data_IF_912144742275
#
_entry.id   IF_912144742275
#
_cell.length_a   1.000
_cell.length_b   1.000
_cell.length_c   1.000
_cell.angle_alpha   90.00
_cell.angle_beta   90.00
_cell.angle_gamma   90.00
#
_symmetry.space_group_name_H-M   'P 1'
#
loop_
_entity.id
_entity.type
_entity.pdbx_description
1 polymer ?
#
# COMPACT_ATOMS: atom_id res chain seq x y z
N UNK A 1 -8.19 -14.73 5.48
CA UNK A 1 -6.60 -15.09 3.91
C UNK A 1 -7.45 -15.27 3.01
N UNK A 2 -8.22 -15.91 2.36
CA UNK A 2 -8.88 -16.39 1.33
C UNK A 2 -9.23 -14.54 0.16
N UNK A 3 -9.98 -13.68 1.06
CA UNK A 3 -9.65 -12.28 0.21
C UNK A 3 -8.61 -11.13 0.64
N UNK A 4 -7.62 -12.01 1.36
CA UNK A 4 -7.03 -11.49 1.00
C UNK A 4 -5.50 -11.80 0.02
N UNK A 5 -5.84 -12.98 -0.37
CA UNK A 5 -5.12 -13.60 -1.37
C UNK A 5 -5.72 -13.15 -2.87
N UNK A 6 -7.24 -13.15 -2.88
CA UNK A 6 -7.73 -11.97 -3.60
C UNK A 6 -7.34 -10.62 -3.82
N UNK A 7 -7.09 -9.84 -2.94
CA UNK A 7 -6.55 -8.40 -3.35
C UNK A 7 -5.16 -8.71 -4.10
N UNK A 8 -4.63 -9.83 -3.27
CA UNK A 8 -2.62 -9.39 -3.95
C UNK A 8 -2.89 -10.45 -5.02
N UNK A 9 -3.58 -10.92 -5.50
CA UNK A 9 -3.45 -11.10 -7.18
C UNK A 9 -4.14 -9.86 -7.84
N UNK A 10 -4.78 -8.66 -7.83
CA UNK A 10 -4.91 -7.75 -8.28
C UNK A 10 -4.09 -6.58 -7.99
N UNK A 11 -3.55 -6.50 -6.97
CA UNK A 11 -2.68 -5.32 -6.96
C UNK A 11 -1.67 -4.69 -8.35
N UNK A 12 -1.62 -3.54 -7.84
CA UNK A 12 -1.02 -2.87 -9.34
C UNK A 12 0.22 -2.61 -9.51
N UNK A 13 1.41 -2.88 -8.46
CA UNK A 13 2.53 -2.34 -8.32
C UNK A 13 3.40 -3.42 -7.79
N UNK A 14 2.72 -4.90 -7.43
CA UNK A 14 3.35 -5.82 -6.92
C UNK A 14 3.81 -6.61 -7.79
N UNK A 15 5.12 -6.91 -8.37
CA UNK A 15 5.25 -7.75 -9.24
C UNK A 15 4.72 -9.02 -9.08
N UNK A 16 4.58 -10.08 -10.16
CA UNK A 16 4.33 -11.26 -10.07
C UNK A 16 4.78 -12.72 -9.62
N UNK A 17 6.60 -12.27 -9.11
CA UNK A 17 6.80 -12.87 -8.10
C UNK A 17 6.73 -12.63 -6.26
N UNK A 18 6.74 -11.35 -6.03
CA UNK A 18 5.51 -10.76 -4.97
C UNK A 18 4.88 -11.25 -4.62
N UNK A 19 3.64 -11.01 -5.69
CA UNK A 19 2.02 -11.68 -5.79
C UNK A 19 2.30 -13.19 -5.40
N UNK A 20 3.02 -14.03 -6.26
CA UNK A 20 3.00 -15.73 -5.89
C UNK A 20 3.43 -15.92 -4.50
N UNK A 21 4.58 -15.58 -4.05
CA UNK A 21 5.33 -15.12 -2.59
C UNK A 21 4.16 -14.96 -1.55
N UNK A 22 3.57 -13.62 -1.71
CA UNK A 22 2.74 -13.57 -0.65
C UNK A 22 1.50 -14.70 -0.52
N UNK A 23 1.14 -14.73 -2.01
CA UNK A 23 -0.54 -15.74 -1.97
C UNK A 23 0.13 -17.40 -1.32
N UNK A 24 1.34 -18.27 -1.67
CA UNK A 24 1.71 -19.29 -1.47
C UNK A 24 1.64 -19.01 0.60
N UNK A 25 2.26 -17.54 0.98
CA UNK A 25 2.51 -17.98 2.06
C UNK A 25 0.92 -18.04 3.33
N UNK A 26 -0.08 -17.11 2.54
CA UNK A 26 -1.35 -17.42 2.87
C UNK A 26 -1.59 -18.73 2.52
N UNK A 27 -1.75 -19.13 1.42
CA UNK A 27 -2.01 -20.36 1.23
C UNK A 27 -1.78 -21.57 2.02
N UNK A 28 -0.50 -21.20 2.42
CA UNK A 28 0.02 -22.59 3.46
C UNK A 28 -0.72 -22.05 4.81
N UNK A 29 -0.74 -21.05 4.94
CA UNK A 29 -1.60 -21.18 6.22
C UNK A 29 -3.35 -21.88 6.42
N UNK A 30 -4.02 -21.43 5.14
CA UNK A 30 -4.92 -21.34 4.82
C UNK A 30 -5.22 -23.58 4.80
N UNK A 31 -3.99 -23.65 4.59
CA UNK A 31 -4.11 -25.64 4.69
C UNK A 31 -3.75 -25.73 5.81
N UNK A 32 -2.96 -25.19 6.52
CA UNK A 32 -2.56 -25.85 8.28
C UNK A 32 -3.36 -25.38 8.82
N UNK A 33 -4.69 -24.47 8.85
CA UNK A 33 -5.77 -24.38 9.68
C UNK A 33 -7.02 -25.12 9.39
N UNK A 34 -6.56 -25.72 8.06
CA UNK A 34 -7.76 -26.56 7.84
C UNK A 34 -7.58 -27.98 8.11
N UNK A 35 -5.77 -28.63 8.29
CA UNK A 35 -5.80 -29.70 8.91
C UNK A 35 -5.57 -29.94 10.65
N UNK A 36 -5.54 -28.17 11.12
CA UNK A 36 -5.37 -28.11 12.45
C UNK A 36 -7.42 -28.48 12.81
N UNK A 37 -8.17 -27.72 12.08
CA UNK A 37 -9.58 -28.22 12.10
C UNK A 37 -10.03 -29.70 11.97
N UNK A 38 -9.40 -30.27 10.96
CA UNK A 38 -9.58 -31.39 11.04
C UNK A 38 -9.06 -32.68 12.17
N UNK A 39 -8.29 -31.86 12.95
CA UNK A 39 -7.51 -33.13 14.31
C UNK A 39 -8.32 -32.21 15.11
N UNK A 40 -8.71 -31.54 15.48
CA UNK A 40 -9.42 -30.73 16.43
C UNK A 40 -11.25 -31.67 16.06
N UNK A 41 -11.24 -31.70 14.95
CA UNK A 41 -12.81 -32.54 15.01
C UNK A 41 -12.54 -33.84 15.41
N UNK A 42 -11.50 -34.21 15.33
CA UNK A 42 -11.37 -35.72 15.86
C UNK A 42 -10.88 -35.89 17.09
N UNK A 43 -10.50 -35.01 17.71
CA UNK A 43 -10.03 -35.16 19.49
C UNK A 43 -11.64 -35.30 20.29
N UNK A 44 -10.87 -36.67 20.62
CA UNK A 44 -11.87 -36.77 21.92
C UNK A 44 -11.30 -36.85 23.69
N UNK A 45 -9.85 -36.33 23.48
CA UNK A 45 -9.46 -35.48 24.99
C UNK A 45 -9.72 -33.92 24.77
N UNK A 46 -10.67 -33.44 26.11
CA UNK A 46 -10.91 -32.47 26.38
C UNK A 46 -9.30 -31.38 26.40
N UNK A 47 -8.09 -32.29 26.90
CA UNK A 47 -6.99 -31.54 27.48
C UNK A 47 -5.82 -31.37 26.35
N UNK A 48 -6.10 -32.52 24.93
CA UNK A 48 -5.60 -32.37 23.81
C UNK A 48 -6.33 -31.59 22.76
N UNK A 49 -7.28 -30.82 23.00
CA UNK A 49 -8.61 -30.28 22.09
C UNK A 49 -8.21 -28.60 22.38
N UNK A 50 -7.84 -28.40 23.57
CA UNK A 50 -7.52 -27.28 24.42
C UNK A 50 -6.17 -26.70 23.93
N UNK A 51 -5.23 -27.97 23.72
CA UNK A 51 -3.91 -27.74 23.43
C UNK A 51 -4.07 -27.12 21.75
N UNK A 52 -4.75 -27.81 20.82
CA UNK A 52 -4.60 -27.61 19.57
C UNK A 52 -5.11 -26.56 19.27
N UNK A 53 -6.48 -26.08 19.78
CA UNK A 53 -7.36 -24.78 19.81
C UNK A 53 -6.29 -23.56 20.46
N UNK A 54 -5.94 -23.66 21.40
CA UNK A 54 -4.45 -22.79 21.72
C UNK A 54 -3.12 -22.29 20.60
N UNK A 55 -2.86 -23.36 19.50
CA UNK A 55 -1.58 -23.71 18.47
C UNK A 55 -2.47 -22.75 17.93
N UNK A 56 -3.77 -22.39 16.95
CA UNK A 56 -4.31 -21.34 16.80
C UNK A 56 -3.62 -19.99 16.70
N UNK A 57 -3.19 -19.21 17.58
CA UNK A 57 -2.94 -18.38 18.09
C UNK A 57 -1.21 -18.33 18.25
N UNK A 58 -0.56 -19.16 19.17
CA UNK A 58 0.83 -19.49 19.25
C UNK A 58 1.37 -19.54 17.88
N UNK A 59 0.88 -20.30 16.98
CA UNK A 59 1.76 -21.02 15.84
C UNK A 59 1.16 -20.48 14.38
N UNK A 60 0.34 -20.03 14.45
CA UNK A 60 -0.37 -19.53 12.81
C UNK A 60 0.20 -17.99 13.06
N UNK A 61 0.08 -17.08 13.95
CA UNK A 61 0.11 -15.58 13.94
C UNK A 61 -0.66 -15.19 13.08
N UNK A 62 -2.08 -15.38 12.37
CA UNK A 62 -2.83 -14.70 11.59
C UNK A 62 -3.22 -13.35 11.76
N UNK A 63 -3.36 -13.43 12.52
CA UNK A 63 -4.17 -11.79 13.20
C UNK A 63 -2.92 -10.96 13.60
N UNK A 64 -1.58 -11.60 14.18
CA UNK A 64 -0.47 -10.75 14.71
C UNK A 64 0.56 -10.58 13.46
N UNK A 65 0.45 -11.10 12.16
CA UNK A 65 1.77 -10.88 11.49
C UNK A 65 0.58 -10.99 9.96
N UNK A 66 -0.03 -12.48 9.60
CA UNK A 66 -0.19 -12.06 8.40
C UNK A 66 -1.23 -11.51 7.85
N UNK A 67 -1.99 -10.90 8.39
CA UNK A 67 -3.16 -10.06 7.82
C UNK A 67 -2.26 -8.81 8.10
N UNK A 68 -1.75 -8.37 9.17
CA UNK A 68 -1.73 -6.90 9.44
C UNK A 68 -0.54 -6.42 8.23
N UNK A 69 0.42 -6.92 7.74
CA UNK A 69 1.36 -7.48 7.23
C UNK A 69 0.85 -7.30 5.48
N UNK A 70 -0.21 -8.07 5.38
CA UNK A 70 -0.13 -8.33 3.85
C UNK A 70 -1.06 -6.78 3.55
N UNK A 71 -2.25 -6.86 4.49
CA UNK A 71 -3.17 -5.28 4.39
C UNK A 71 -2.15 -4.13 3.88
N UNK A 72 -1.30 -3.93 4.55
CA UNK A 72 0.01 -2.31 4.63
C UNK A 72 0.25 -2.79 3.55
N UNK A 73 0.94 -3.56 2.87
CA UNK A 73 1.36 -4.09 1.53
C UNK A 73 0.57 -3.77 0.46
N UNK A 74 -0.54 -4.12 0.40
CA UNK A 74 -1.85 -3.61 -0.67
C UNK A 74 -1.72 -2.35 -0.53
N UNK A 75 -2.44 -1.83 0.72
CA UNK A 75 -2.37 -0.19 0.73
C UNK A 75 -1.34 0.48 0.37
N UNK A 76 -0.14 0.33 0.89
CA UNK A 76 1.33 0.59 -0.61
C UNK A 76 1.19 0.49 -1.70
N UNK A 77 0.96 -0.27 -1.96
CA UNK A 77 0.28 -1.06 -3.60
C UNK A 77 -0.11 0.38 -4.07
N UNK A 78 -1.52 0.19 -3.24
CA UNK A 78 -2.76 1.32 -3.83
C UNK A 78 -2.61 2.82 -3.74
N UNK A 79 -1.31 3.00 -2.45
CA UNK A 79 -0.75 4.58 -2.60
C UNK A 79 0.08 4.76 -4.06
N UNK A 80 1.26 3.95 -4.09
CA UNK A 80 2.23 3.63 -5.70
C UNK A 80 1.24 3.93 -6.55
N UNK A 81 0.11 3.52 -6.56
CA UNK A 81 -0.32 3.50 -8.02
C UNK A 81 -0.87 4.88 -8.25
N UNK A 82 -1.59 4.87 -7.17
CA UNK A 82 -2.28 6.21 -7.05
C UNK A 82 -1.13 7.86 -7.06
N UNK A 83 -0.27 7.37 -6.84
CA UNK A 83 1.20 8.64 -7.14
C UNK A 83 1.08 8.58 -8.37
N UNK A 84 1.62 7.03 -9.10
CA UNK A 84 1.80 7.53 -10.55
C UNK A 84 0.65 7.60 -11.19
N UNK A 85 -0.83 7.61 -11.41
CA UNK A 85 -1.68 8.39 -11.76
C UNK A 85 -1.53 10.00 -11.38
N UNK A 86 -1.16 10.41 -10.39
CA UNK A 86 -0.94 11.81 -10.51
C UNK A 86 0.77 12.17 -10.82
N UNK A 87 1.29 11.53 -10.66
CA UNK A 87 2.68 11.79 -11.52
C UNK A 87 2.39 11.99 -13.82
N UNK A 88 1.60 11.29 -13.92
CA UNK A 88 1.16 11.15 -15.03
C UNK A 88 -0.22 12.41 -15.59
N UNK A 89 -0.71 12.82 -14.77
CA UNK A 89 -1.57 14.23 -14.50
C UNK A 89 -0.25 15.31 -14.49
N UNK A 90 0.72 15.22 -13.46
CA UNK A 90 1.82 16.44 -13.55
C UNK A 90 2.10 16.17 -14.66
N UNK A 91 2.74 15.31 -15.19
CA UNK A 91 3.56 15.64 -16.72
C UNK A 91 2.30 16.45 -17.62
N UNK A 92 1.34 16.13 -17.57
CA UNK A 92 0.25 16.97 -18.57
C UNK A 92 -0.13 18.67 -18.00
N UNK A 93 0.07 18.72 -16.75
CA UNK A 93 0.28 20.31 -16.29
C UNK A 93 1.97 20.97 -16.35
N UNK A 94 2.47 20.34 -16.94
CA UNK A 94 3.91 20.55 -17.43
C UNK A 94 3.53 21.13 -18.65
N UNK A 95 3.56 20.30 -19.60
CA UNK A 95 3.07 20.53 -21.31
C UNK A 95 2.12 21.70 -20.95
N UNK A 96 0.82 21.64 -20.42
CA UNK A 96 -0.17 23.26 -20.29
C UNK A 96 0.51 24.39 -20.10
N UNK A 97 1.34 23.90 -18.72
CA UNK A 97 2.42 25.61 -18.52
C UNK A 97 3.05 26.17 -19.28
N UNK A 98 4.02 25.29 -20.53
CA UNK A 98 4.99 25.36 -21.21
C UNK A 98 4.14 25.87 -22.27
N UNK A 99 3.16 25.37 -22.47
CA UNK A 99 1.80 25.97 -24.01
C UNK A 99 2.05 27.57 -23.75
N UNK A 100 1.45 27.60 -22.18
CA UNK A 100 0.55 28.86 -21.67
C UNK A 100 2.13 29.61 -21.81
N UNK A 101 2.97 29.57 -20.90
CA UNK A 101 4.31 30.22 -21.13
C UNK A 101 4.77 30.92 -22.75
N UNK A 102 4.83 30.13 -23.53
CA UNK A 102 4.98 30.16 -24.76
C UNK A 102 4.29 31.35 -25.35
N UNK A 103 2.69 31.40 -24.74
CA UNK A 103 1.80 32.53 -25.19
C UNK A 103 2.21 33.96 -24.50
N UNK A 104 3.04 33.95 -23.79
CA UNK A 104 3.59 35.02 -23.39
C UNK A 104 2.79 34.95 -21.95
N UNK A 105 1.77 34.53 -21.27
CA UNK A 105 1.25 34.11 -20.14
C UNK A 105 2.27 34.11 -18.85
N UNK A 106 2.00 34.84 -17.64
CA UNK A 106 2.49 34.39 -16.48
C UNK A 106 2.32 33.19 -15.73
N UNK A 107 3.36 32.31 -16.10
CA UNK A 107 2.82 30.95 -15.31
C UNK A 107 3.73 30.98 -14.12
N UNK A 108 4.06 31.90 -13.60
CA UNK A 108 4.68 31.85 -12.14
C UNK A 108 4.23 30.88 -11.00
N UNK A 109 3.21 31.33 -10.55
CA UNK A 109 2.62 31.05 -9.50
C UNK A 109 1.89 29.29 -9.87
N UNK A 110 1.63 28.97 -11.49
CA UNK A 110 1.57 27.57 -11.72
C UNK A 110 2.61 26.47 -11.57
N UNK A 111 3.62 26.97 -11.66
CA UNK A 111 5.02 26.54 -12.11
C UNK A 111 5.27 26.47 -10.48
N UNK A 112 5.26 27.20 -10.05
CA UNK A 112 5.77 26.89 -8.07
C UNK A 112 3.96 25.82 -7.75
N UNK A 113 2.85 25.90 -7.98
CA UNK A 113 2.17 25.34 -7.53
C UNK A 113 2.46 23.38 -8.11
N UNK A 114 3.16 23.18 -9.56
CA UNK A 114 3.16 22.13 -10.04
C UNK A 114 4.47 21.31 -9.60
N UNK A 115 5.61 22.05 -8.59
CA UNK A 115 6.77 22.07 -7.64
C UNK A 115 6.12 21.34 -6.77
N UNK A 116 5.58 22.24 -6.29
CA UNK A 116 4.87 21.37 -4.60
C UNK A 116 4.16 20.06 -5.28
N UNK A 117 3.19 19.68 -5.83
CA UNK A 117 2.49 18.88 -6.36
C UNK A 117 3.79 17.67 -6.40
N UNK A 118 4.58 17.69 -7.56
CA UNK A 118 5.52 17.14 -7.38
C UNK A 118 6.22 16.25 -6.52
N UNK A 119 6.80 17.23 -5.26
CA UNK A 119 7.53 17.14 -4.25
C UNK A 119 6.41 16.00 -3.46
N UNK A 120 5.13 16.37 -3.23
CA UNK A 120 4.30 15.58 -2.66
C UNK A 120 4.07 14.14 -2.91
N UNK A 121 4.21 13.47 -4.45
CA UNK A 121 3.98 13.12 -5.03
C UNK A 121 4.92 11.62 -4.70
N UNK A 122 6.48 12.63 -5.08
CA UNK A 122 7.86 11.81 -4.53
C UNK A 122 7.99 11.60 -3.15
N UNK A 123 7.42 12.33 -2.36
CA UNK A 123 7.05 12.07 -0.69
C UNK A 123 6.64 10.37 -0.57
N UNK A 124 5.18 10.62 -1.29
CA UNK A 124 4.23 9.37 -0.89
C UNK A 124 4.83 8.38 -1.67
N UNK A 125 5.32 8.14 -3.00
CA UNK A 125 6.11 7.39 -3.27
C UNK A 125 7.38 6.47 -2.44
N UNK A 126 8.30 7.13 -1.98
CA UNK A 126 9.03 7.51 -0.70
C UNK A 126 8.27 6.16 0.23
N UNK A 127 7.33 6.74 0.59
CA UNK A 127 6.42 5.81 2.26
C UNK A 127 6.16 4.97 1.54
N UNK A 128 5.11 4.62 0.24
CA UNK A 128 4.91 3.30 -0.06
C UNK A 128 6.11 2.57 -0.73
N UNK A 129 7.00 2.73 -1.39
CA UNK A 129 8.24 1.63 -1.37
C UNK A 129 8.67 1.52 -0.11
N UNK A 130 8.82 2.06 1.23
CA UNK A 130 9.71 1.92 2.19
C UNK A 130 8.37 0.75 2.90
N UNK A 131 7.21 0.98 3.07
CA UNK A 131 6.46 0.02 3.56
C UNK A 131 6.44 -1.17 2.53
N UNK A 132 6.18 -1.22 1.25
CA UNK A 132 6.45 -2.72 0.73
C UNK A 132 7.79 -3.26 0.54
N UNK A 133 9.16 -2.30 1.03
CA UNK A 133 10.31 -3.37 0.56
C UNK A 133 10.36 -3.83 2.62
N UNK A 134 10.11 -2.97 3.58
CA UNK A 134 9.90 -3.57 4.82
C UNK A 134 9.17 -4.75 5.11
N UNK A 135 8.33 -4.37 4.62
CA UNK A 135 7.35 -5.72 5.28
C UNK A 135 7.53 -6.86 4.05
N UNK A 136 7.75 -7.15 3.02
CA UNK A 136 8.20 -7.86 2.03
C UNK A 136 8.87 -8.66 2.70
N UNK A 137 9.80 -8.23 3.22
CA UNK A 137 11.33 -8.72 3.69
C UNK A 137 11.25 -9.64 5.14
N UNK A 138 10.09 -9.43 5.67
CA UNK A 138 9.73 -10.10 6.90
C UNK A 138 9.45 -11.81 6.93
N UNK A 139 9.69 -12.49 7.47
CA UNK A 139 9.61 -13.49 7.42
C UNK A 139 8.53 -14.31 8.79
N UNK A 140 7.92 -14.86 8.95
CA UNK A 140 6.79 -15.21 10.30
C UNK A 140 8.09 -15.92 11.52
N UNK A 141 9.52 -16.35 11.20
CA UNK A 141 9.99 -16.63 12.65
C UNK A 141 10.57 -15.31 12.94
N UNK A 142 10.59 -14.54 12.58
CA UNK A 142 11.08 -13.04 13.03
C UNK A 142 9.74 -13.14 14.18
N UNK A 143 8.58 -13.19 14.27
CA UNK A 143 7.79 -12.83 15.62
C UNK A 143 7.81 -13.23 16.89
N UNK A 144 7.48 -12.57 18.01
CA UNK A 144 6.88 -10.96 17.38
C UNK A 144 7.92 -9.69 17.54
N UNK A 145 9.19 -9.80 17.35
CA UNK A 145 10.29 -8.74 16.46
C UNK A 145 9.39 -7.91 15.67
N UNK A 146 9.57 -8.53 14.66
CA UNK A 146 8.26 -8.03 13.47
C UNK A 146 7.05 -6.88 13.74
N UNK A 147 6.78 -7.19 15.17
CA UNK A 147 5.87 -6.42 15.40
C UNK A 147 6.32 -4.81 15.18
N UNK A 148 6.94 -4.41 15.78
CA UNK A 148 7.76 -3.16 15.35
C UNK A 148 7.68 -1.91 13.84
N UNK A 149 8.10 -3.20 13.57
CA UNK A 149 8.19 -3.00 11.44
C UNK A 149 6.68 -2.64 11.39
N UNK A 150 6.01 -3.70 11.30
CA UNK A 150 4.16 -4.12 10.97
C UNK A 150 4.00 -2.38 11.30
N UNK A 151 3.67 -2.05 12.75
CA UNK A 151 3.26 -0.91 13.38
C UNK A 151 3.57 0.30 12.81
N UNK A 152 4.84 0.12 12.85
CA UNK A 152 5.71 1.98 12.15
C UNK A 152 5.09 2.25 10.91
N UNK A 153 5.05 1.37 10.05
CA UNK A 153 4.76 0.89 8.29
C UNK A 153 2.87 1.70 8.57
N UNK A 154 2.04 1.78 9.65
CA UNK A 154 1.26 2.60 9.59
C UNK A 154 1.25 3.94 9.51
N UNK A 155 2.35 4.47 10.18
CA UNK A 155 2.26 5.83 10.06
C UNK A 155 2.99 6.30 8.86
N UNK A 156 3.71 5.25 8.22
CA UNK A 156 4.40 5.60 6.63
C UNK A 156 3.01 5.74 5.71
N UNK A 157 1.97 4.95 5.47
CA UNK A 157 1.19 4.96 5.27
C UNK A 157 -0.05 6.22 5.22
N UNK A 158 0.20 6.67 6.31
CA UNK A 158 -0.91 7.86 7.12
C UNK A 158 0.02 8.95 6.25
N UNK A 159 1.31 9.09 6.49
CA UNK A 159 1.81 10.10 5.76
C UNK A 159 1.89 10.71 4.28
N UNK A 160 1.56 9.00 3.40
CA UNK A 160 1.95 9.08 2.29
C UNK A 160 0.22 9.41 1.69
N UNK A 161 -0.07 8.92 2.44
CA UNK A 161 -1.77 9.08 2.10
C UNK A 161 -1.68 10.52 2.33
N UNK A 162 -1.44 11.78 3.52
CA UNK A 162 -1.85 12.73 3.57
C UNK A 162 -0.94 13.59 2.44
N UNK A 163 0.11 12.95 1.85
CA UNK A 163 0.64 13.52 0.66
C UNK A 163 0.29 13.27 -0.63
N UNK A 164 -0.47 12.55 -0.67
CA UNK A 164 -1.61 11.93 -2.24
C UNK A 164 -2.73 13.00 -2.06
N UNK A 165 -3.06 13.15 -1.01
CA UNK A 165 -4.53 14.42 -0.46
C UNK A 165 -4.17 15.48 -0.82
N UNK A 166 -2.88 16.24 -0.41
CA UNK A 166 -2.56 17.55 -1.36
C UNK A 166 -1.91 17.81 -2.10
N UNK A 167 -1.51 16.64 -3.12
CA UNK A 167 -1.45 16.61 -4.12
C UNK A 167 -2.66 16.50 -5.04
N UNK A 168 -3.23 16.04 -4.48
CA UNK A 168 -4.69 16.10 -5.34
C UNK A 168 -5.55 17.07 -5.30
N UNK A 169 -5.14 18.12 -4.32
CA UNK A 169 -5.87 19.55 -3.98
C UNK A 169 -5.04 20.21 -4.88
N UNK A 170 -3.32 20.38 -5.10
CA UNK A 170 -2.94 20.61 -5.92
C UNK A 170 -3.57 20.60 -7.62
N UNK A 171 -3.47 19.52 -8.16
CA UNK A 171 -4.11 19.22 -8.96
C UNK A 171 -5.58 19.79 -9.73
N UNK A 172 -6.18 20.18 -8.58
CA UNK A 172 -7.45 20.49 -8.74
C UNK A 172 -7.44 22.25 -9.07
N UNK A 173 -6.49 22.27 -8.27
CA UNK A 173 -6.07 23.77 -7.85
C UNK A 173 -5.39 24.72 -9.78
N UNK A 174 -4.13 24.03 -9.91
CA UNK A 174 -3.63 23.83 -11.10
C UNK A 174 -4.75 23.66 -12.56
N UNK A 175 -5.74 22.81 -12.19
CA UNK A 175 -6.49 22.76 -13.07
C UNK A 175 -7.71 23.76 -13.06
N UNK A 176 -7.94 25.00 -12.27
CA UNK A 176 -8.89 25.78 -12.14
C UNK A 176 -8.34 27.14 -12.83
N UNK A 177 -6.85 27.34 -12.11
CA UNK A 177 -6.44 28.55 -12.82
C UNK A 177 -5.78 28.09 -14.47
N UNK A 178 -5.61 27.30 -14.85
CA UNK A 178 -5.31 26.60 -16.12
C UNK A 178 -6.34 27.12 -17.14
N UNK A 179 -7.58 26.43 -16.87
CA UNK A 179 -9.06 26.91 -17.19
C UNK A 179 -9.36 28.11 -17.52
N UNK A 180 -9.38 28.78 -16.46
CA UNK A 180 -9.26 30.52 -16.30
C UNK A 180 -7.80 31.18 -17.35
N UNK A 181 -6.77 30.93 -17.45
CA UNK A 181 -5.78 31.24 -18.41
C UNK A 181 -6.24 31.35 -19.66
N UNK A 182 -6.70 29.60 -19.85
CA UNK A 182 -7.11 29.57 -21.31
C UNK A 182 -8.02 30.31 -22.01
N UNK A 183 -9.00 30.95 -21.15
CA UNK A 183 -10.30 31.66 -21.07
C UNK A 183 -9.77 32.60 -21.46
N UNK A 184 -8.77 33.73 -21.13
CA UNK A 184 -8.47 34.79 -21.10
C UNK A 184 -7.98 35.12 -22.37
#
# INVERSE_FOLDING_TARGET
LNALITKVSTAKKLTDGQKTSLTNDMQGQVTSMTTLKTKLDADTVVTTAATDFQSTFSAHYIYAYYIPRTERIIAADAEANAATNLSDLAAKFTDYIATASAANNDTAALTAKLTEMKTKIADAQTQAATVSTSLLALTVSGHPANKTIITASAANLKTGRADLESAGADAKSLTASLKKLLAS
#
